data_IF_021722982882
#
_entry.id   IF_021722982882
#
_cell.length_a   1.000
_cell.length_b   1.000
_cell.length_c   1.000
_cell.angle_alpha   90.00
_cell.angle_beta   90.00
_cell.angle_gamma   90.00
#
_symmetry.space_group_name_H-M   'P 1'
#
loop_
_entity.id
_entity.type
_entity.pdbx_description
1 polymer ?
#
# COMPACT_ATOMS: atom_id res chain seq x y z
N UNK A 1 16.87 -3.05 -1.33
CA UNK A 1 15.73 -4.33 -1.19
C UNK A 1 14.47 -3.01 -1.13
N UNK A 2 12.98 -3.71 -1.44
CA UNK A 2 11.49 -2.93 -0.60
C UNK A 2 11.23 -3.64 0.19
N UNK A 3 10.38 -3.18 1.24
CA UNK A 3 9.82 -3.89 2.31
C UNK A 3 8.47 -3.53 2.23
N UNK A 4 7.51 -3.90 1.70
CA UNK A 4 5.82 -4.05 1.70
C UNK A 4 5.53 -4.45 2.98
N UNK A 5 4.89 -3.99 3.86
CA UNK A 5 4.00 -4.51 5.24
C UNK A 5 2.45 -3.68 5.07
N UNK A 6 1.57 -4.46 5.49
CA UNK A 6 0.47 -4.38 5.41
C UNK A 6 -0.89 -4.66 6.45
N UNK A 7 -1.05 -4.04 7.12
CA UNK A 7 -1.78 -4.11 8.82
C UNK A 7 -2.71 -4.23 8.56
N UNK A 8 -3.63 -5.13 8.24
CA UNK A 8 -5.48 -5.41 8.14
C UNK A 8 -5.74 -5.08 9.34
N UNK A 9 -5.81 -3.82 9.74
CA UNK A 9 -6.81 -2.97 10.78
C UNK A 9 -7.82 -2.38 10.18
N UNK A 10 -8.85 -3.04 9.60
CA UNK A 10 -10.53 -2.73 9.57
C UNK A 10 -11.22 -2.12 10.92
N UNK A 11 -11.76 -1.35 11.21
CA UNK A 11 -13.07 -0.41 12.14
C UNK A 11 -13.98 -0.84 11.11
N UNK A 12 -14.65 -2.06 11.40
CA UNK A 12 -16.32 -2.35 10.80
C UNK A 12 -17.45 -1.17 11.28
N UNK A 13 -17.13 -0.32 11.56
CA UNK A 13 -18.10 0.43 12.28
C UNK A 13 -19.66 0.92 10.89
N UNK A 14 -19.93 0.02 10.63
CA UNK A 14 -21.44 0.39 9.68
C UNK A 14 -22.80 0.91 9.90
N UNK A 15 -22.67 2.18 9.73
CA UNK A 15 -23.63 3.19 10.22
C UNK A 15 -24.55 4.22 8.12
N UNK A 16 -25.61 3.66 8.46
CA UNK A 16 -26.07 4.01 6.80
C UNK A 16 -26.72 5.19 7.24
N UNK A 17 -25.94 6.42 6.57
CA UNK A 17 -26.03 7.67 6.61
C UNK A 17 -26.55 8.29 5.13
N UNK A 18 -27.73 8.58 4.62
CA UNK A 18 -28.01 9.04 3.82
C UNK A 18 -27.60 10.93 3.93
N UNK A 19 -26.68 11.12 2.62
CA UNK A 19 -26.17 12.42 2.98
C UNK A 19 -27.13 13.39 1.29
N UNK A 20 -28.00 14.46 2.08
CA UNK A 20 -28.28 15.27 1.09
C UNK A 20 -27.41 16.64 1.63
N UNK A 21 -26.67 17.11 0.56
CA UNK A 21 -25.95 17.89 0.33
C UNK A 21 -27.15 19.43 0.25
N UNK A 22 -26.93 20.77 1.03
CA UNK A 22 -26.92 22.20 0.72
C UNK A 22 -25.92 22.92 1.35
N UNK A 23 -25.54 23.45 -0.10
CA UNK A 23 -24.38 24.50 0.00
C UNK A 23 -24.51 26.23 0.15
N UNK A 24 -24.09 26.19 1.11
CA UNK A 24 -24.58 27.82 1.78
C UNK A 24 -22.67 28.99 1.62
N UNK A 25 -22.43 29.28 0.70
CA UNK A 25 -21.07 30.12 0.62
C UNK A 25 -21.46 30.94 1.63
N UNK A 26 -20.28 31.73 2.45
CA UNK A 26 -20.32 32.75 3.09
C UNK A 26 -18.52 33.06 3.02
N UNK A 27 -18.04 34.00 2.59
CA UNK A 27 -16.74 34.85 2.16
C UNK A 27 -16.05 35.61 3.30
N UNK A 28 -14.91 35.79 3.07
CA UNK A 28 -13.75 36.54 3.72
C UNK A 28 -14.36 37.56 4.28
N UNK A 29 -13.89 37.92 5.99
CA UNK A 29 -12.89 39.40 6.33
C UNK A 29 -12.26 38.93 7.04
N UNK A 30 -11.30 39.58 7.47
CA UNK A 30 -10.36 40.04 8.47
C UNK A 30 -10.81 40.51 9.50
N UNK A 31 -10.40 40.90 10.50
CA UNK A 31 -10.64 42.00 11.45
C UNK A 31 -10.41 41.89 13.24
N UNK A 32 -9.13 42.23 13.62
CA UNK A 32 -8.77 42.03 14.97
C UNK A 32 -10.01 43.27 16.06
N UNK A 33 -9.98 43.36 16.82
CA UNK A 33 -10.42 44.49 18.05
C UNK A 33 -11.30 43.48 19.25
N UNK A 34 -11.04 43.79 20.51
CA UNK A 34 -11.63 43.53 21.70
C UNK A 34 -12.47 44.64 21.89
N UNK A 35 -13.62 44.27 22.90
CA UNK A 35 -14.19 45.38 23.96
C UNK A 35 -15.71 44.91 24.82
N UNK A 36 -15.73 45.02 25.60
CA UNK A 36 -16.52 44.73 26.91
C UNK A 36 -18.04 44.24 26.12
N UNK A 37 -18.44 43.42 27.53
CA UNK A 37 -19.89 42.73 27.59
C UNK A 37 -20.70 44.30 27.95
N UNK A 38 -22.15 44.00 27.35
CA UNK A 38 -23.43 44.73 27.84
C UNK A 38 -24.32 44.21 27.51
N UNK A 39 -25.05 44.20 28.80
CA UNK A 39 -26.65 43.18 28.72
C UNK A 39 -27.84 44.23 28.04
N UNK A 40 -28.14 43.54 27.45
CA UNK A 40 -29.29 43.64 26.33
C UNK A 40 -30.83 43.05 26.45
N UNK A 41 -31.52 43.26 27.33
CA UNK A 41 -32.82 42.66 27.67
C UNK A 41 -33.82 42.68 26.54
N UNK A 42 -33.88 41.38 25.52
CA UNK A 42 -34.68 41.67 24.33
C UNK A 42 -35.98 41.08 25.02
N UNK A 43 -37.31 41.90 24.03
CA UNK A 43 -38.93 41.17 25.03
C UNK A 43 -38.87 40.29 23.48
N UNK A 44 -39.49 38.94 24.15
CA UNK A 44 -39.81 38.23 23.25
C UNK A 44 -41.24 38.55 22.89
N UNK A 45 -41.49 38.37 21.14
CA UNK A 45 -42.27 38.94 20.15
C UNK A 45 -42.56 37.29 20.08
N UNK A 46 -44.00 36.85 20.69
CA UNK A 46 -44.42 35.51 19.71
C UNK A 46 -44.93 35.08 18.81
N UNK A 47 -43.98 34.98 17.92
CA UNK A 47 -44.65 34.04 16.59
C UNK A 47 -45.33 32.85 16.64
N UNK A 48 -46.31 32.97 15.87
CA UNK A 48 -47.25 31.55 15.47
C UNK A 48 -47.09 30.74 14.75
N UNK A 49 -45.43 30.37 14.94
CA UNK A 49 -44.67 29.02 13.41
C UNK A 49 -45.02 27.60 14.07
N UNK A 50 -45.30 27.11 12.94
CA UNK A 50 -45.46 25.37 13.46
C UNK A 50 -44.00 24.59 13.92
N UNK A 51 -43.93 24.50 15.46
CA UNK A 51 -42.66 23.73 15.56
C UNK A 51 -41.97 22.54 14.78
N UNK A 52 -41.12 23.00 13.83
CA UNK A 52 -40.45 22.01 13.28
C UNK A 52 -39.81 20.64 14.23
N UNK A 53 -39.83 19.75 14.75
CA UNK A 53 -39.09 19.22 15.63
C UNK A 53 -37.76 18.47 15.44
N UNK A 54 -36.91 20.01 15.10
CA UNK A 54 -35.05 19.26 14.77
C UNK A 54 -34.62 18.09 15.93
N UNK A 55 -34.91 16.80 15.18
CA UNK A 55 -34.27 15.61 16.29
C UNK A 55 -32.31 15.92 16.04
N UNK A 56 -31.97 16.27 17.27
CA UNK A 56 -30.33 16.16 17.12
C UNK A 56 -30.24 14.50 16.50
N UNK A 57 -29.47 14.50 15.39
CA UNK A 57 -28.79 13.05 14.89
C UNK A 57 -27.65 13.33 15.99
N UNK A 58 -27.30 11.75 16.11
CA UNK A 58 -26.10 11.43 16.93
C UNK A 58 -24.80 11.67 15.86
N UNK A 59 -24.09 13.00 15.86
CA UNK A 59 -22.67 12.72 15.51
C UNK A 59 -22.14 12.54 16.27
N UNK A 60 -21.01 11.88 15.61
CA UNK A 60 -19.86 11.07 16.27
C UNK A 60 -18.36 12.44 16.62
N UNK A 61 -18.53 11.99 17.84
CA UNK A 61 -17.51 12.73 18.67
C UNK A 61 -16.03 13.08 17.59
N UNK A 62 -15.46 14.21 17.52
CA UNK A 62 -14.59 14.28 16.72
C UNK A 62 -13.01 13.92 17.72
N UNK A 63 -13.56 13.36 18.92
CA UNK A 63 -12.54 12.67 19.34
C UNK A 63 -12.83 10.95 19.06
N UNK A 64 -13.13 10.46 17.84
CA UNK A 64 -13.62 9.55 17.74
C UNK A 64 -12.44 9.07 16.42
N UNK A 65 -12.05 9.99 15.67
CA UNK A 65 -11.31 10.31 14.65
C UNK A 65 -9.62 10.28 14.93
N UNK A 66 -9.36 10.62 16.34
CA UNK A 66 -8.25 10.67 16.85
C UNK A 66 -7.42 9.30 17.11
N UNK A 67 -6.99 8.27 15.99
CA UNK A 67 -6.23 7.37 16.19
C UNK A 67 -5.16 7.57 17.23
N UNK A 68 -4.51 6.16 17.57
CA UNK A 68 -3.76 6.09 18.56
C UNK A 68 -2.46 6.60 18.09
N UNK A 69 -1.05 7.28 18.49
CA UNK A 69 -0.42 7.59 18.42
C UNK A 69 0.62 6.60 18.21
N UNK A 70 1.06 5.82 17.44
CA UNK A 70 1.81 4.58 17.25
C UNK A 70 2.86 5.01 16.82
N UNK A 71 4.50 4.22 17.73
CA UNK A 71 5.73 4.21 17.05
C UNK A 71 5.20 2.93 16.05
N UNK A 72 6.04 3.48 15.19
CA UNK A 72 6.09 2.41 13.67
C UNK A 72 7.29 1.04 14.12
N UNK A 73 6.71 0.19 13.36
CA UNK A 73 7.78 -1.29 14.11
C UNK A 73 8.61 -0.96 13.28
N UNK A 74 9.14 -0.15 12.36
CA UNK A 74 10.80 0.10 11.73
C UNK A 74 11.59 1.26 12.25
N UNK A 75 11.17 1.66 13.70
CA UNK A 75 11.42 2.66 14.56
C UNK A 75 11.58 1.82 16.25
N UNK A 76 10.92 0.50 16.65
CA UNK A 76 10.71 0.25 17.43
C UNK A 76 11.77 -0.50 17.74
N UNK A 77 13.09 -0.78 18.82
CA UNK A 77 13.99 -2.05 19.05
C UNK A 77 13.11 -2.67 19.45
N UNK A 78 12.50 -2.75 20.28
CA UNK A 78 11.81 -4.21 20.49
C UNK A 78 10.58 -4.69 20.06
N UNK A 79 10.76 -4.41 18.25
CA UNK A 79 10.30 -4.86 17.52
C UNK A 79 10.67 -6.42 16.51
N UNK A 80 9.56 -7.42 16.63
CA UNK A 80 10.08 -8.31 16.20
C UNK A 80 9.99 -9.07 14.97
N UNK A 81 11.37 -8.81 13.96
CA UNK A 81 11.66 -9.11 12.71
C UNK A 81 10.63 -10.07 12.26
N UNK A 82 9.79 -10.54 11.92
CA UNK A 82 9.35 -11.17 10.87
C UNK A 82 9.76 -12.05 9.73
N UNK A 83 10.75 -11.39 9.35
CA UNK A 83 11.64 -12.31 8.05
C UNK A 83 12.96 -12.77 9.10
N UNK A 84 12.93 -13.03 10.24
CA UNK A 84 13.94 -13.71 11.40
C UNK A 84 13.01 -15.25 11.98
N UNK A 85 12.14 -14.64 12.59
CA UNK A 85 11.07 -15.16 13.40
C UNK A 85 10.29 -16.34 12.44
N UNK A 86 9.49 -15.71 11.39
CA UNK A 86 8.50 -16.83 10.92
C UNK A 86 8.76 -17.94 10.15
N UNK A 87 8.62 -19.23 9.77
CA UNK A 87 8.43 -19.80 8.81
C UNK A 87 8.82 -19.85 7.24
N UNK A 88 7.78 -18.51 6.79
CA UNK A 88 7.48 -18.69 4.98
C UNK A 88 6.68 -20.14 5.05
N UNK A 89 6.55 -20.12 3.77
CA UNK A 89 5.51 -20.71 2.69
C UNK A 89 6.27 -21.89 1.97
N UNK A 90 5.50 -22.74 1.54
CA UNK A 90 5.94 -23.66 0.43
C UNK A 90 5.19 -23.69 -0.22
N UNK A 91 5.54 -24.21 -1.78
CA UNK A 91 4.49 -24.09 -2.73
C UNK A 91 4.29 -26.05 -2.99
N UNK A 92 2.88 -26.10 -3.63
CA UNK A 92 2.83 -27.46 -3.59
C UNK A 92 1.63 -27.71 -4.61
N UNK A 93 1.31 -28.67 -5.30
CA UNK A 93 0.08 -28.62 -6.33
C UNK A 93 0.59 -27.46 -7.35
N UNK A 94 1.14 -27.29 -7.90
CA UNK A 94 1.61 -26.63 -8.96
C UNK A 94 0.48 -26.98 -10.25
N UNK A 95 -0.54 -26.20 -10.86
CA UNK A 95 -0.54 -26.56 -11.89
C UNK A 95 -0.25 -25.28 -12.86
N UNK A 96 -0.10 -25.68 -14.21
CA UNK A 96 0.23 -24.54 -15.03
C UNK A 96 -0.73 -24.18 -16.34
N UNK A 97 -1.01 -23.57 -16.97
CA UNK A 97 -1.70 -23.24 -17.84
C UNK A 97 -1.41 -22.01 -19.00
N UNK A 98 -1.58 -21.89 -20.13
CA UNK A 98 -1.67 -21.47 -21.11
C UNK A 98 -1.43 -19.56 -20.49
N UNK A 99 -2.24 -19.61 -20.02
CA UNK A 99 -2.47 -18.34 -18.97
C UNK A 99 -2.24 -17.91 -17.34
N UNK A 100 -1.75 -18.90 -17.48
CA UNK A 100 -1.31 -18.82 -15.96
C UNK A 100 -0.67 -19.85 -15.39
N UNK A 101 -0.24 -19.64 -13.68
CA UNK A 101 -0.26 -21.10 -12.73
C UNK A 101 -1.01 -20.78 -11.05
N UNK A 102 -1.50 -21.44 -10.55
CA UNK A 102 -1.93 -21.69 -9.54
C UNK A 102 -0.88 -22.71 -9.05
N UNK A 103 -1.56 -22.35 -7.63
CA UNK A 103 -0.12 -23.49 -6.23
C UNK A 103 -1.21 -23.60 -4.71
N UNK A 104 -1.22 -24.82 -3.95
CA UNK A 104 -1.55 -24.40 -2.73
C UNK A 104 0.38 -23.66 -1.86
N UNK A 105 -0.17 -23.10 -1.23
CA UNK A 105 1.02 -22.45 -0.55
C UNK A 105 0.51 -22.86 0.65
N UNK A 106 1.55 -23.77 1.78
CA UNK A 106 1.49 -23.96 2.94
C UNK A 106 2.69 -24.06 3.67
N UNK A 107 2.05 -23.24 5.24
CA UNK A 107 2.93 -22.97 5.85
C UNK A 107 4.40 -23.70 6.73
N UNK A 108 6.12 -23.18 5.83
CA UNK A 108 6.75 -23.70 6.06
C UNK A 108 7.61 -24.58 7.51
N UNK A 109 6.74 -24.49 8.61
CA UNK A 109 7.22 -24.79 9.57
C UNK A 109 5.99 -24.31 10.92
N UNK A 110 5.92 -24.53 12.13
CA UNK A 110 5.28 -23.40 13.09
C UNK A 110 5.00 -22.79 12.82
N UNK A 111 3.91 -22.10 13.22
CA UNK A 111 3.72 -20.80 12.98
C UNK A 111 3.96 -19.71 14.03
N UNK A 112 4.36 -18.45 13.46
CA UNK A 112 4.91 -17.52 14.38
C UNK A 112 4.14 -16.71 15.37
N UNK A 113 2.96 -16.01 14.57
CA UNK A 113 1.80 -15.50 15.11
C UNK A 113 2.62 -14.31 15.63
N UNK A 114 3.45 -13.45 14.86
CA UNK A 114 4.03 -12.40 15.50
C UNK A 114 3.10 -11.10 15.72
N UNK A 115 2.41 -10.75 14.42
CA UNK A 115 1.33 -9.59 14.49
C UNK A 115 0.09 -9.89 14.35
N UNK A 116 -0.32 -11.12 14.43
CA UNK A 116 -1.69 -12.15 14.17
C UNK A 116 -1.55 -13.15 14.32
N UNK A 117 -2.49 -14.03 13.65
CA UNK A 117 -2.27 -15.35 13.74
C UNK A 117 -2.48 -15.52 11.76
N UNK A 118 -0.98 -16.25 11.76
CA UNK A 118 -0.47 -17.28 10.51
C UNK A 118 -1.91 -18.25 9.97
N UNK A 119 -1.63 -17.67 8.59
CA UNK A 119 -3.07 -18.52 7.78
C UNK A 119 -2.26 -19.33 7.30
N UNK A 120 -2.38 -20.76 7.60
CA UNK A 120 -1.78 -22.02 7.74
C UNK A 120 -1.62 -22.76 5.92
N UNK A 121 -2.56 -22.60 5.43
CA UNK A 121 -2.52 -22.77 3.42
C UNK A 121 -3.05 -21.19 2.49
N UNK A 122 -2.19 -20.78 2.04
CA UNK A 122 -3.08 -19.55 1.04
C UNK A 122 -2.93 -20.57 -0.35
N UNK A 123 -3.59 -19.79 -1.17
CA UNK A 123 -4.17 -19.96 -2.67
C UNK A 123 -3.23 -19.31 -3.96
N UNK A 124 -1.81 -19.56 -4.22
CA UNK A 124 -1.37 -18.49 -5.64
C UNK A 124 -2.38 -18.70 -6.57
N UNK A 125 -1.92 -17.95 -7.33
CA UNK A 125 -3.18 -17.65 -8.55
C UNK A 125 -1.92 -16.79 -9.28
N UNK A 126 -1.17 -17.06 -9.87
CA UNK A 126 -0.57 -16.12 -11.51
C UNK A 126 -1.44 -16.13 -12.54
N UNK A 127 -1.49 -15.30 -13.25
CA UNK A 127 -2.14 -15.36 -14.12
C UNK A 127 -1.74 -14.78 -15.10
N UNK A 128 -1.90 -14.48 -16.66
CA UNK A 128 -1.75 -13.78 -18.03
C UNK A 128 -2.52 -12.85 -18.93
N UNK A 129 -2.31 -11.36 -18.69
CA UNK A 129 -3.13 -10.07 -19.12
C UNK A 129 -2.72 -9.95 -20.74
N UNK A 130 -1.73 -9.52 -21.30
CA UNK A 130 -0.89 -8.59 -21.93
C UNK A 130 0.84 -8.65 -22.63
N UNK A 131 1.19 -7.72 -22.73
CA UNK A 131 2.81 -7.68 -22.72
C UNK A 131 3.40 -7.00 -21.47
N UNK A 132 2.58 -6.62 -20.63
CA UNK A 132 2.70 -5.28 -19.68
C UNK A 132 2.37 -4.64 -18.78
N UNK A 133 1.45 -6.32 -17.70
CA UNK A 133 0.83 -6.16 -16.47
C UNK A 133 1.54 -7.28 -15.39
N UNK A 134 0.93 -7.24 -14.82
CA UNK A 134 1.10 -8.60 -14.00
C UNK A 134 0.34 -8.70 -12.67
N UNK A 135 -0.58 -9.85 -12.48
CA UNK A 135 -1.25 -10.34 -11.72
C UNK A 135 -0.96 -11.65 -10.47
N UNK A 136 -0.42 -11.19 -9.24
CA UNK A 136 0.20 -12.18 -8.70
C UNK A 136 -0.67 -12.74 -7.53
N UNK A 137 -1.86 -12.88 -7.25
CA UNK A 137 -2.49 -13.11 -6.02
C UNK A 137 -2.42 -13.70 -4.94
N UNK A 138 -2.38 -13.84 -3.93
CA UNK A 138 -2.36 -14.82 -2.95
C UNK A 138 -3.34 -14.37 -1.65
N UNK A 139 -3.79 -15.44 -1.33
CA UNK A 139 -5.23 -15.45 -0.61
C UNK A 139 -5.75 -16.65 0.07
N UNK A 140 -6.02 -16.46 1.40
CA UNK A 140 -6.78 -17.38 2.09
C UNK A 140 -7.51 -18.85 1.49
N UNK A 141 -6.88 -19.97 1.69
CA UNK A 141 -7.86 -21.15 0.72
C UNK A 141 -8.69 -21.59 1.61
N UNK A 142 -9.16 -21.05 2.63
CA UNK A 142 -10.34 -20.63 3.13
C UNK A 142 -11.49 -19.51 3.37
N UNK A 143 -11.93 -18.75 2.63
CA UNK A 143 -12.58 -17.51 2.36
C UNK A 143 -14.03 -17.59 3.35
N UNK A 144 -14.00 -17.32 4.33
CA UNK A 144 -15.62 -17.03 4.88
C UNK A 144 -16.36 -15.77 4.28
N UNK A 145 -17.80 -16.18 5.01
CA UNK A 145 -18.32 -14.85 3.97
C UNK A 145 -18.09 -13.61 4.50
N UNK A 146 -17.95 -13.50 5.96
CA UNK A 146 -16.89 -12.38 6.53
C UNK A 146 -15.68 -11.65 6.16
N UNK A 147 -15.16 -12.49 5.75
CA UNK A 147 -14.15 -11.90 4.95
C UNK A 147 -13.52 -11.98 3.66
N UNK A 148 -15.04 -12.42 2.66
CA UNK A 148 -14.50 -12.30 1.42
C UNK A 148 -14.46 -10.82 0.74
N UNK A 149 -14.69 -9.73 1.32
CA UNK A 149 -14.87 -8.49 0.44
C UNK A 149 -13.45 -7.59 0.97
N UNK A 150 -12.68 -8.63 1.43
CA UNK A 150 -10.95 -7.77 1.57
C UNK A 150 -9.84 -8.89 0.65
N UNK A 151 -10.52 -9.80 -0.24
CA UNK A 151 -9.36 -10.87 -0.99
C UNK A 151 -9.52 -10.48 -2.53
N UNK A 152 -10.46 -10.13 -3.01
CA UNK A 152 -11.35 -10.62 -3.79
C UNK A 152 -11.70 -8.88 -4.80
N UNK A 153 -10.80 -9.05 -5.35
CA UNK A 153 -11.10 -7.94 -6.93
C UNK A 153 -10.61 -9.09 -7.89
N UNK A 154 -11.61 -8.44 -9.35
CA UNK A 154 -11.36 -8.91 -10.55
C UNK A 154 -10.37 -8.81 -11.43
N UNK A 155 -10.50 -10.19 -11.90
CA UNK A 155 -8.49 -10.58 -12.62
C UNK A 155 -8.57 -10.17 -13.95
N UNK A 156 -7.71 -9.89 -14.80
CA UNK A 156 -7.01 -10.53 -15.70
C UNK A 156 -5.59 -10.37 -16.49
N UNK A 157 -4.93 -10.72 -15.90
CA UNK A 157 -3.79 -11.85 -16.36
C UNK A 157 -2.17 -11.49 -15.84
N UNK A 158 -0.83 -11.28 -16.33
CA UNK A 158 0.15 -10.95 -16.95
C UNK A 158 1.28 -12.15 -16.83
N UNK A 159 2.29 -12.24 -18.47
CA UNK A 159 2.59 -13.41 -18.40
C UNK A 159 4.14 -14.35 -17.07
N UNK A 160 4.10 -15.13 -17.15
CA UNK A 160 4.97 -16.54 -16.09
C UNK A 160 6.13 -15.48 -15.76
N UNK A 161 6.41 -15.62 -14.37
CA UNK A 161 7.43 -15.27 -13.41
C UNK A 161 8.02 -16.55 -12.91
N UNK A 162 9.20 -16.35 -12.83
CA UNK A 162 10.09 -17.85 -12.24
C UNK A 162 10.01 -17.94 -11.07
N UNK A 163 9.86 -19.32 -10.26
CA UNK A 163 9.46 -19.60 -8.87
C UNK A 163 10.42 -20.63 -8.23
N UNK A 164 10.60 -20.28 -7.11
CA UNK A 164 11.00 -21.62 -6.11
C UNK A 164 11.56 -21.85 -5.03
N UNK A 165 11.57 -22.82 -3.89
CA UNK A 165 11.01 -23.59 -2.73
C UNK A 165 12.20 -23.40 -2.14
N UNK A 166 13.78 -22.97 -2.05
CA UNK A 166 14.45 -22.72 -1.22
C UNK A 166 15.21 -21.76 -1.37
N UNK A 167 15.05 -21.43 0.49
CA UNK A 167 14.81 -22.47 1.40
C UNK A 167 13.03 -22.47 2.11
N UNK A 168 12.42 -21.55 1.08
CA UNK A 168 10.72 -21.45 0.78
C UNK A 168 10.24 -21.09 -0.19
N UNK A 169 9.07 -20.66 -0.38
CA UNK A 169 8.54 -20.28 -1.49
C UNK A 169 8.80 -18.38 -1.85
N UNK A 170 9.59 -18.41 -3.08
CA UNK A 170 9.76 -17.67 -3.60
C UNK A 170 9.70 -17.03 -5.15
N UNK A 171 9.55 -15.96 -5.93
CA UNK A 171 9.02 -15.80 -6.95
C UNK A 171 10.27 -14.29 -7.81
N UNK A 172 10.20 -14.59 -9.15
CA UNK A 172 11.43 -13.57 -9.80
C UNK A 172 10.67 -13.63 -11.02
N UNK A 173 10.52 -11.94 -11.01
CA UNK A 173 9.81 -11.76 -12.53
C UNK A 173 10.88 -10.80 -13.22
N UNK A 174 10.84 -11.03 -14.59
CA UNK A 174 11.77 -10.81 -15.24
C UNK A 174 11.84 -10.36 -16.78
N UNK A 175 12.32 -9.51 -17.10
CA UNK A 175 12.33 -8.30 -17.89
C UNK A 175 12.54 -9.20 -19.69
N UNK A 176 11.89 -9.93 -20.51
CA UNK A 176 12.26 -10.63 -21.12
C UNK A 176 13.27 -9.87 -22.43
N UNK A 177 13.27 -8.65 -22.93
CA UNK A 177 13.99 -8.20 -23.30
C UNK A 177 15.21 -8.20 -23.42
N UNK A 178 15.77 -8.21 -22.24
CA UNK A 178 17.15 -8.31 -21.63
C UNK A 178 17.19 -8.58 -20.59
N UNK A 179 16.40 -9.76 -20.04
CA UNK A 179 16.92 -10.48 -18.83
C UNK A 179 16.84 -9.83 -17.55
N UNK A 180 16.67 -8.47 -17.46
CA UNK A 180 16.45 -7.44 -16.10
C UNK A 180 15.29 -7.91 -15.17
N UNK A 181 16.11 -8.13 -13.81
CA UNK A 181 14.92 -8.84 -12.72
C UNK A 181 14.22 -7.39 -12.32
N UNK A 182 12.93 -7.69 -12.98
CA UNK A 182 12.39 -6.84 -12.45
C UNK A 182 11.68 -6.78 -10.63
N UNK A 183 11.66 -7.83 -10.15
CA UNK A 183 11.16 -8.31 -8.76
C UNK A 183 11.33 -9.86 -8.61
N UNK A 184 11.88 -9.41 -7.23
CA UNK A 184 12.55 -10.61 -6.70
C UNK A 184 12.47 -11.03 -5.38
N UNK A 185 11.73 -12.40 -5.17
CA UNK A 185 11.53 -12.42 -3.13
C UNK A 185 13.06 -13.52 -2.77
N UNK A 186 13.98 -14.01 -3.76
CA UNK A 186 15.09 -14.96 -3.18
C UNK A 186 15.25 -13.87 -1.89
N UNK A 187 15.98 -15.08 -0.81
CA UNK A 187 16.08 -14.73 0.23
C UNK A 187 15.20 -13.89 1.28
N UNK A 188 14.11 -14.00 1.27
CA UNK A 188 12.64 -13.21 1.91
C UNK A 188 11.98 -14.22 2.24
N UNK A 189 11.08 -14.44 3.09
CA UNK A 189 9.78 -14.90 3.61
C UNK A 189 9.05 -13.84 3.27
N UNK A 190 8.11 -14.59 2.21
CA UNK A 190 6.15 -14.64 2.29
C UNK A 190 5.82 -14.36 4.13
N UNK A 191 5.44 -13.55 4.68
CA UNK A 191 4.68 -13.47 6.11
C UNK A 191 3.27 -13.51 5.74
N UNK A 192 2.03 -13.90 6.22
CA UNK A 192 0.53 -14.08 5.67
C UNK A 192 -0.12 -14.48 7.36
N UNK A 193 -0.62 -13.31 8.00
CA UNK A 193 -0.93 -13.90 9.17
C UNK A 193 -3.13 -12.71 9.09
N UNK A 194 -3.64 -12.61 9.86
CA UNK A 194 -4.89 -11.86 9.38
C UNK A 194 -5.00 -11.17 9.72
N UNK A 195 -3.58 -10.43 10.36
CA UNK A 195 -3.78 -8.84 10.54
C UNK A 195 -2.33 -8.35 10.28
N UNK A 196 -1.29 -8.85 9.55
CA UNK A 196 -0.19 -8.38 9.61
C UNK A 196 0.09 -9.40 8.04
N UNK A 197 0.36 -9.07 6.72
CA UNK A 197 1.10 -9.80 5.77
C UNK A 197 1.97 -8.75 5.23
N UNK A 198 3.26 -9.33 5.28
CA UNK A 198 4.80 -8.92 4.72
C UNK A 198 5.47 -9.55 3.55
N UNK A 199 5.67 -8.65 2.43
CA UNK A 199 6.45 -8.94 0.81
C UNK A 199 7.83 -8.20 1.06
N UNK A 200 8.64 -8.83 0.48
CA UNK A 200 9.99 -7.91 0.49
C UNK A 200 10.48 -8.43 -0.96
N UNK A 201 10.71 -7.57 -1.76
CA UNK A 201 11.38 -7.18 -3.32
C UNK A 201 12.98 -6.89 -3.01
N UNK A 202 13.93 -7.64 -3.60
CA UNK A 202 15.21 -7.33 -4.13
C UNK A 202 14.78 -6.07 -4.68
N UNK A 203 15.88 -4.83 -4.91
CA UNK A 203 15.67 -3.81 -5.90
C UNK A 203 17.48 -3.41 -6.10
N UNK A 204 17.34 -3.10 -7.49
CA UNK A 204 18.68 -2.64 -7.77
C UNK A 204 19.88 -1.55 -6.88
N UNK A 205 20.87 -1.55 -7.07
CA UNK A 205 21.52 -0.26 -6.43
C UNK A 205 21.28 0.92 -7.19
N UNK A 206 21.22 1.53 -6.03
CA UNK A 206 20.44 3.47 -6.72
C UNK A 206 19.45 3.82 -7.61
N UNK A 207 18.57 2.48 -7.09
CA UNK A 207 17.14 2.58 -8.29
C UNK A 207 16.20 3.56 -8.13
N UNK A 208 15.56 3.87 -8.58
CA UNK A 208 14.44 4.99 -9.18
C UNK A 208 13.30 5.06 -8.93
N UNK A 209 12.66 4.58 -7.54
CA UNK A 209 11.17 4.75 -7.53
C UNK A 209 10.57 6.12 -7.08
N UNK A 210 9.03 5.70 -7.66
CA UNK A 210 7.93 7.30 -7.59
C UNK A 210 6.60 6.81 -7.62
N UNK A 211 5.96 7.44 -6.72
CA UNK A 211 4.62 7.75 -6.72
C UNK A 211 4.49 7.00 -4.76
N UNK A 212 3.63 6.28 -4.82
CA UNK A 212 3.15 5.44 -3.58
C UNK A 212 2.32 6.28 -2.66
N UNK A 213 1.47 7.50 -3.23
CA UNK A 213 0.87 8.60 -2.47
C UNK A 213 -0.17 8.12 -1.98
N UNK A 214 -0.89 8.99 -0.51
CA UNK A 214 -0.79 10.51 -1.22
C UNK A 214 0.19 10.82 0.04
N UNK A 215 0.92 11.93 -0.22
CA UNK A 215 1.71 12.28 0.49
C UNK A 215 2.81 13.84 -0.03
N UNK A 216 3.22 15.11 0.50
CA UNK A 216 4.41 16.06 0.29
C UNK A 216 5.17 15.01 0.16
N UNK A 217 6.40 14.37 -0.46
CA UNK A 217 7.73 14.39 -0.66
C UNK A 217 8.33 14.79 -2.18
N UNK A 218 9.39 14.46 -2.31
CA UNK A 218 10.17 14.33 -3.43
C UNK A 218 9.76 14.05 -4.75
N UNK A 219 9.99 14.24 -5.91
CA UNK A 219 9.39 13.37 -7.04
C UNK A 219 9.88 11.51 -7.53
N UNK A 220 10.79 11.45 -6.83
CA UNK A 220 11.74 10.19 -6.39
C UNK A 220 12.04 10.04 -5.06
N UNK A 221 11.54 8.97 -4.62
CA UNK A 221 11.36 8.58 -3.13
C UNK A 221 12.88 8.23 -2.09
N UNK A 222 13.98 7.83 -3.30
CA UNK A 222 15.17 8.39 -2.09
C UNK A 222 15.21 6.96 -2.37
N UNK A 223 16.33 6.46 -1.67
CA UNK A 223 16.71 5.23 -1.27
C UNK A 223 16.30 5.42 0.66
N UNK A 224 16.05 3.73 1.17
CA UNK A 224 15.75 3.42 2.38
C UNK A 224 14.64 4.27 2.88
N UNK A 225 13.88 5.00 2.24
CA UNK A 225 12.24 5.79 2.36
C UNK A 225 11.35 4.64 3.17
N UNK A 226 10.68 5.07 3.89
CA UNK A 226 9.42 4.08 4.44
C UNK A 226 8.53 5.13 4.71
N UNK A 227 7.46 4.67 4.36
CA UNK A 227 6.50 5.54 4.57
C UNK A 227 5.07 4.44 4.62
N UNK A 228 3.99 5.00 5.22
CA UNK A 228 2.75 5.07 5.71
C UNK A 228 1.80 5.06 4.26
N UNK A 229 0.81 4.02 4.46
CA UNK A 229 -0.34 4.10 2.80
C UNK A 229 -1.57 4.01 3.83
N UNK A 230 -2.09 5.29 4.45
CA UNK A 230 -3.76 5.45 4.96
C UNK A 230 -3.98 6.42 4.65
N UNK A 231 -5.62 6.64 4.60
CA UNK A 231 -5.95 7.95 4.47
C UNK A 231 -6.42 8.70 5.94
N UNK A 232 -5.48 9.82 5.95
CA UNK A 232 -5.71 10.63 7.08
C UNK A 232 -6.13 12.01 6.56
N UNK A 233 -7.28 12.58 7.60
CA UNK A 233 -7.54 14.17 7.21
C UNK A 233 -6.62 14.92 8.23
N UNK A 234 -5.63 15.17 7.51
CA UNK A 234 -4.81 16.17 7.61
C UNK A 234 -4.05 17.20 6.86
N UNK A 235 -3.53 18.54 7.05
CA UNK A 235 -3.19 19.07 5.94
C UNK A 235 -1.80 18.95 5.23
N UNK A 236 -0.86 19.55 5.11
CA UNK A 236 0.19 19.17 4.13
C UNK A 236 1.68 18.82 4.82
N UNK A 237 1.60 17.89 6.08
CA UNK A 237 2.82 17.56 6.55
C UNK A 237 4.12 16.89 5.71
N UNK A 238 4.96 17.18 5.53
CA UNK A 238 6.39 16.28 4.82
C UNK A 238 6.61 14.67 4.98
N UNK A 239 6.25 13.72 4.11
CA UNK A 239 6.91 12.57 4.58
C UNK A 239 5.41 11.69 4.53
N UNK A 240 4.59 12.45 5.42
CA UNK A 240 3.40 11.30 6.03
C UNK A 240 2.55 11.28 5.18
N UNK A 241 1.54 10.15 5.40
CA UNK A 241 0.28 10.29 4.16
C UNK A 241 -0.80 11.09 4.60
N UNK A 242 -1.68 11.42 3.58
CA UNK A 242 -2.77 12.50 3.97
C UNK A 242 -3.93 11.92 3.27
N UNK A 243 -5.10 12.50 2.52
CA UNK A 243 -6.11 12.11 2.03
C UNK A 243 -6.12 10.52 1.66
N UNK A 244 -5.26 10.35 0.20
CA UNK A 244 -5.31 9.62 -0.45
C UNK A 244 -4.67 8.69 -0.14
N UNK A 245 -5.21 7.18 -1.12
CA UNK A 245 -4.12 5.71 -0.36
C UNK A 245 -3.68 5.19 -1.80
N UNK A 246 -2.46 5.01 -2.11
CA UNK A 246 -2.28 4.57 -3.96
C UNK A 246 -0.98 3.47 -4.05
N UNK A 247 -1.30 2.55 -3.47
CA UNK A 247 -0.03 1.72 -3.00
C UNK A 247 0.42 1.31 -4.88
N UNK A 248 0.77 2.30 -5.14
CA UNK A 248 1.25 2.14 -6.85
C UNK A 248 2.71 2.84 -6.73
N UNK A 249 3.47 2.11 -7.42
CA UNK A 249 4.27 2.80 -7.52
C UNK A 249 5.31 2.61 -9.08
N UNK A 250 6.22 3.55 -10.15
CA UNK A 250 6.72 3.04 -10.90
C UNK A 250 8.79 2.84 -10.77
N UNK A 251 9.43 1.96 -11.12
CA UNK A 251 10.78 1.71 -10.94
C UNK A 251 10.96 2.54 -12.47
N UNK A 252 11.66 2.88 -12.72
CA UNK A 252 12.81 3.17 -13.92
C UNK A 252 14.51 3.56 -13.70
N UNK A 253 14.48 2.37 -14.61
CA UNK A 253 16.00 1.60 -14.79
C UNK A 253 16.71 2.68 -16.24
N UNK A 254 17.88 2.77 -15.92
CA UNK A 254 18.43 3.26 -17.13
C UNK A 254 19.81 2.37 -16.99
N UNK A 255 20.00 2.73 -18.53
CA UNK A 255 21.37 1.62 -18.97
C UNK A 255 21.81 2.78 -20.11
N UNK A 256 23.47 2.05 -19.79
CA UNK A 256 24.53 2.52 -20.85
C UNK A 256 24.53 1.38 -21.77
N UNK A 257 24.13 2.23 -23.25
CA UNK A 257 24.52 1.35 -24.42
C UNK A 257 25.97 1.52 -25.09
N UNK A 258 26.53 0.07 -24.88
CA UNK A 258 28.27 0.25 -25.61
C UNK A 258 27.74 0.82 -27.25
N UNK A 259 28.74 1.39 -27.58
CA UNK A 259 28.43 2.02 -29.19
C UNK A 259 29.36 1.27 -30.20
N UNK A 260 30.10 0.31 -30.18
CA UNK A 260 30.30 -1.14 -30.34
C UNK A 260 29.38 -2.06 -30.91
N UNK A 261 28.69 -2.45 -29.71
CA UNK A 261 28.14 -4.02 -29.82
C UNK A 261 26.55 -3.79 -29.65
N UNK A 262 26.87 -2.67 -29.09
CA UNK A 262 24.64 -2.20 -28.45
C UNK A 262 24.54 -3.23 -27.38
N UNK A 263 25.60 -3.75 -26.21
CA UNK A 263 25.31 -4.08 -25.26
C UNK A 263 24.78 -3.02 -24.15
N UNK A 264 23.20 -3.45 -23.36
CA UNK A 264 23.01 -2.57 -22.52
C UNK A 264 23.54 -2.70 -21.23
N UNK A 265 23.75 -2.21 -20.20
CA UNK A 265 24.29 -2.76 -18.87
C UNK A 265 23.89 -1.62 -18.33
N UNK A 266 23.57 -1.75 -16.67
CA UNK A 266 22.39 -1.58 -16.04
C UNK A 266 23.54 0.06 -15.23
N UNK A 267 22.91 1.59 -15.20
CA UNK A 267 23.54 2.55 -14.89
C UNK A 267 22.78 2.92 -13.74
N UNK A 268 23.87 2.53 -12.28
CA UNK A 268 23.51 2.80 -11.21
C UNK A 268 24.43 4.26 -10.65
N UNK A 269 24.92 5.52 -11.67
CA UNK A 269 25.60 6.39 -11.57
C UNK A 269 24.74 7.74 -11.49
N UNK A 270 25.02 8.44 -10.52
CA UNK A 270 24.98 10.11 -10.25
C UNK A 270 25.31 11.24 -11.39
N UNK A 271 25.77 10.58 -12.23
CA UNK A 271 26.65 11.48 -13.69
C UNK A 271 26.58 10.97 -14.88
N UNK A 272 26.10 11.25 -15.78
CA UNK A 272 25.68 10.79 -16.77
C UNK A 272 27.02 11.44 -17.96
N UNK A 273 28.05 10.79 -18.30
CA UNK A 273 28.63 11.08 -19.57
C UNK A 273 28.11 11.70 -20.17
N UNK A 274 28.07 13.23 -20.79
CA UNK A 274 27.80 14.56 -21.49
C UNK A 274 27.43 13.47 -23.46
N UNK A 275 28.67 12.63 -23.51
CA UNK A 275 28.80 12.09 -24.50
C UNK A 275 27.97 10.53 -24.57
N UNK A 276 28.23 10.19 -23.13
CA UNK A 276 27.68 8.40 -23.51
C UNK A 276 25.82 8.61 -24.22
N UNK A 277 25.54 7.07 -24.48
CA UNK A 277 24.09 6.79 -24.91
C UNK A 277 23.85 5.87 -23.88
N UNK A 278 22.41 6.60 -23.91
CA UNK A 278 21.63 6.12 -22.49
C UNK A 278 19.76 5.71 -22.81
N UNK A 279 19.52 4.73 -22.09
CA UNK A 279 18.37 4.56 -22.61
C UNK A 279 17.80 4.19 -21.15
N UNK A 280 16.40 4.63 -20.85
CA UNK A 280 15.63 4.07 -19.66
C UNK A 280 14.72 3.21 -20.39
N UNK A 281 13.90 2.76 -18.88
CA UNK A 281 13.00 1.30 -18.79
C UNK A 281 12.22 1.44 -17.60
N UNK A 282 10.58 1.69 -18.02
CA UNK A 282 10.33 1.36 -16.40
C UNK A 282 9.28 0.28 -16.34
N UNK A 283 8.75 0.11 -15.03
CA UNK A 283 7.88 -0.95 -14.99
C UNK A 283 7.14 -0.62 -13.89
#
# INVERSE_FOLDING_TARGET
MARFTVNAFICSLLTYGFAQAQSSYSGSADGLTTVAASTATGTVATGSGTQTSFRAIFTVPASADQGANLLPTTQDPEAVDPQKVCPGYMASNVVRSEVGFSATLSLAGPACNVYGTDIETLNLTVAYQTAHRLAVNISPANITTSNMTQYILSDELVQQPNWGNDPTFSFTVLRKSNGDVLFDTRGTKLVFENQFIEFVSALPENYNLYGLGERIHGLRLGNNFTATTYAADVGDPIDLGIYGSHPFYLDTRYYEIDSHTGDMTYYSGNNSAANGSYTSMSH
#
